data_IF_427140496908
#
_entry.id   IF_427140496908
#
_cell.length_a   1.000
_cell.length_b   1.000
_cell.length_c   1.000
_cell.angle_alpha   90.00
_cell.angle_beta   90.00
_cell.angle_gamma   90.00
#
_symmetry.space_group_name_H-M   'P 1'
#
loop_
_entity.id
_entity.type
_entity.pdbx_description
1 polymer ?
#
# COMPACT_ATOMS: atom_id res chain seq x y z
N UNK A 1 -11.97 -27.46 47.79
CA UNK A 1 -11.42 -26.29 46.42
C UNK A 1 -12.27 -26.74 45.53
N UNK A 2 -13.29 -25.95 45.49
CA UNK A 2 -13.70 -25.14 44.54
C UNK A 2 -13.10 -25.33 42.88
N UNK A 3 -13.95 -24.87 41.92
CA UNK A 3 -15.40 -24.61 41.82
C UNK A 3 -15.89 -24.80 40.55
N UNK A 4 -17.53 -24.52 40.36
CA UNK A 4 -18.60 -25.12 39.30
C UNK A 4 -17.84 -24.27 37.86
N UNK A 5 -18.82 -24.26 36.57
CA UNK A 5 -19.11 -23.61 35.87
C UNK A 5 -19.52 -24.78 34.29
N UNK A 6 -21.18 -24.82 34.66
CA UNK A 6 -21.76 -25.43 33.83
C UNK A 6 -22.09 -24.14 32.41
N UNK A 7 -21.32 -24.54 31.10
CA UNK A 7 -21.88 -23.74 30.40
C UNK A 7 -22.06 -24.31 28.75
N UNK A 8 -23.44 -24.74 28.46
CA UNK A 8 -23.64 -25.19 26.67
C UNK A 8 -23.93 -23.94 26.09
N UNK A 9 -23.19 -24.43 24.71
CA UNK A 9 -24.00 -23.73 23.71
C UNK A 9 -23.99 -24.67 22.45
N UNK A 10 -25.57 -24.85 22.25
CA UNK A 10 -25.64 -25.51 21.10
C UNK A 10 -26.23 -23.78 19.86
N UNK A 11 -25.73 -24.03 18.65
CA UNK A 11 -25.77 -23.67 17.60
C UNK A 11 -26.10 -24.26 16.54
N UNK A 12 -27.65 -24.27 16.14
CA UNK A 12 -28.26 -24.72 15.16
C UNK A 12 -28.43 -23.34 14.29
N UNK A 13 -27.72 -23.68 12.94
CA UNK A 13 -27.86 -22.92 12.09
C UNK A 13 -29.00 -23.58 11.04
N UNK A 14 -30.26 -22.80 11.11
CA UNK A 14 -31.03 -23.01 10.02
C UNK A 14 -31.23 -22.16 8.82
N UNK A 15 -30.90 -22.99 8.04
CA UNK A 15 -31.58 -22.28 6.68
C UNK A 15 -32.20 -21.41 6.16
N UNK A 16 -32.26 -20.18 5.48
CA UNK A 16 -32.98 -19.45 5.13
C UNK A 16 -32.51 -19.26 3.50
N UNK A 17 -33.28 -19.49 2.45
CA UNK A 17 -33.19 -18.94 1.22
C UNK A 17 -34.10 -17.77 1.48
N UNK A 18 -33.68 -16.97 0.41
CA UNK A 18 -34.26 -15.70 -0.21
C UNK A 18 -33.88 -15.05 -1.26
N UNK A 19 -34.39 -14.70 -2.16
CA UNK A 19 -34.36 -14.30 -3.96
C UNK A 19 -34.16 -13.08 -4.08
N UNK A 20 -33.66 -12.78 -5.38
CA UNK A 20 -34.08 -11.91 -6.08
C UNK A 20 -33.30 -10.22 -5.79
N UNK A 21 -32.71 -9.60 -6.47
CA UNK A 21 -33.22 -8.30 -7.21
C UNK A 21 -31.68 -7.45 -7.95
N UNK A 22 -32.12 -7.70 -9.56
CA UNK A 22 -31.33 -6.75 -10.49
C UNK A 22 -31.75 -5.19 -9.80
N UNK A 23 -30.42 -4.28 -10.02
CA UNK A 23 -31.01 -3.10 -9.83
C UNK A 23 -29.27 -2.40 -9.96
N UNK A 24 -29.45 -1.06 -10.53
CA UNK A 24 -29.34 -0.67 -11.83
C UNK A 24 -28.23 0.06 -13.05
N UNK A 25 -28.29 -0.18 -13.97
CA UNK A 25 -27.56 0.70 -15.06
C UNK A 25 -27.23 2.21 -14.60
N UNK A 26 -26.57 3.50 -13.97
CA UNK A 26 -26.37 4.68 -14.01
C UNK A 26 -26.47 5.41 -15.74
N UNK A 27 -27.36 5.70 -15.90
CA UNK A 27 -27.55 6.31 -17.13
C UNK A 27 -26.90 7.98 -16.76
N UNK A 28 -25.97 7.75 -17.99
CA UNK A 28 -24.96 9.35 -18.03
C UNK A 28 -25.94 10.12 -18.85
N UNK A 29 -26.46 11.39 -18.33
CA UNK A 29 -27.39 12.43 -18.84
C UNK A 29 -25.92 13.16 -20.05
N UNK A 30 -26.45 13.17 -21.23
CA UNK A 30 -25.98 13.85 -22.43
C UNK A 30 -26.65 15.02 -21.86
N UNK A 31 -25.62 16.23 -21.58
CA UNK A 31 -25.83 17.85 -21.52
C UNK A 31 -25.25 18.67 -23.19
N UNK A 32 -25.21 18.69 -24.18
CA UNK A 32 -25.74 19.83 -24.83
C UNK A 32 -25.90 21.26 -24.49
N UNK A 33 -25.15 21.99 -24.35
CA UNK A 33 -25.55 23.46 -23.83
C UNK A 33 -24.55 24.37 -24.82
N UNK A 34 -25.14 24.63 -25.74
CA UNK A 34 -25.12 25.47 -26.55
C UNK A 34 -26.50 26.71 -26.19
N UNK A 35 -25.80 28.24 -25.78
CA UNK A 35 -26.58 29.59 -25.83
C UNK A 35 -25.94 30.78 -25.25
N UNK A 36 -25.39 30.91 -26.73
CA UNK A 36 -25.06 32.88 -26.17
C UNK A 36 -25.76 33.63 -25.88
N UNK A 37 -25.18 34.83 -25.22
CA UNK A 37 -25.70 35.66 -25.02
C UNK A 37 -25.57 36.39 -23.42
N UNK A 38 -25.32 37.83 -23.31
CA UNK A 38 -26.04 38.99 -22.27
C UNK A 38 -25.31 39.33 -21.32
N UNK A 39 -24.15 39.63 -21.01
CA UNK A 39 -24.03 40.83 -20.56
C UNK A 39 -24.90 41.29 -20.00
N UNK A 40 -24.77 41.79 -18.95
CA UNK A 40 -25.19 43.47 -18.00
C UNK A 40 -25.06 43.16 -16.28
N UNK A 41 -24.48 43.70 -15.87
CA UNK A 41 -24.61 44.80 -15.05
C UNK A 41 -24.40 44.01 -13.47
N UNK A 42 -23.53 43.93 -12.59
CA UNK A 42 -23.57 44.74 -11.55
C UNK A 42 -24.48 45.08 -10.91
N UNK A 43 -24.91 44.41 -9.66
CA UNK A 43 -25.31 44.81 -8.46
C UNK A 43 -25.30 43.90 -6.91
N UNK A 44 -24.44 44.27 -6.19
CA UNK A 44 -24.80 43.97 -4.67
C UNK A 44 -24.93 42.96 -3.97
N UNK A 45 -23.61 42.57 -2.91
CA UNK A 45 -23.61 42.79 -1.40
C UNK A 45 -24.53 41.68 -0.85
N UNK A 46 -23.75 41.11 -0.49
CA UNK A 46 -23.84 40.34 0.89
C UNK A 46 -22.87 39.42 1.42
N UNK A 47 -21.40 40.23 2.66
CA UNK A 47 -21.21 39.35 3.31
C UNK A 47 -21.78 38.38 4.76
N UNK A 48 -21.36 37.42 5.57
CA UNK A 48 -19.65 37.31 6.00
C UNK A 48 -19.81 36.10 6.00
N UNK A 49 -18.15 35.50 6.06
CA UNK A 49 -17.96 34.40 7.04
C UNK A 49 -18.69 33.11 7.72
N UNK A 50 -17.71 32.25 7.06
CA UNK A 50 -17.62 30.92 7.41
C UNK A 50 -16.15 30.06 7.12
N UNK A 51 -15.47 29.80 7.51
CA UNK A 51 -14.25 28.97 7.82
C UNK A 51 -14.07 27.82 7.49
N UNK A 52 -13.54 26.93 6.39
CA UNK A 52 -13.12 25.56 6.32
C UNK A 52 -12.37 25.35 5.59
N UNK A 53 -10.64 25.16 6.35
CA UNK A 53 -9.67 24.44 6.15
C UNK A 53 -10.06 23.11 5.22
N UNK A 54 -10.18 22.66 4.14
CA UNK A 54 -10.28 20.89 3.40
C UNK A 54 -9.06 20.55 3.09
N UNK A 55 -8.17 19.83 3.40
CA UNK A 55 -6.87 18.75 3.50
C UNK A 55 -7.20 17.95 1.54
N UNK A 56 -5.66 18.70 1.83
CA UNK A 56 -4.93 18.07 0.59
C UNK A 56 -5.37 16.02 0.89
N UNK A 57 -5.23 15.88 -0.19
CA UNK A 57 -5.25 14.08 0.03
C UNK A 57 -5.50 13.56 -1.61
N UNK A 58 -5.06 14.06 -1.85
CA UNK A 58 -4.33 13.00 -3.22
C UNK A 58 -3.79 11.25 -3.24
N UNK A 59 -4.36 10.76 -2.90
CA UNK A 59 -4.48 9.52 -3.01
C UNK A 59 -3.83 9.29 -4.34
N UNK A 60 -2.65 9.38 -4.61
CA UNK A 60 -1.97 8.65 -6.62
C UNK A 60 -1.55 7.60 -6.30
N UNK A 61 -2.66 6.24 -6.21
CA UNK A 61 -1.62 4.97 -6.61
C UNK A 61 -1.00 5.15 -7.68
N UNK A 62 0.00 5.48 -7.59
CA UNK A 62 0.85 4.71 -8.98
C UNK A 62 1.17 3.54 -8.58
N UNK A 63 0.28 2.51 -9.57
CA UNK A 63 0.36 1.29 -10.02
C UNK A 63 1.28 1.04 -11.34
N UNK A 64 2.58 0.95 -10.52
CA UNK A 64 3.73 0.66 -11.16
C UNK A 64 3.44 -0.36 -12.54
N UNK A 65 4.54 -0.47 -13.60
CA UNK A 65 4.11 -1.57 -14.46
C UNK A 65 4.30 -2.40 -13.90
N UNK A 66 3.17 -3.55 -14.04
CA UNK A 66 3.46 -4.78 -13.50
C UNK A 66 2.91 -6.10 -15.13
N UNK A 67 3.47 -6.25 -15.22
CA UNK A 67 3.68 -7.82 -16.31
C UNK A 67 4.59 -8.80 -16.13
N UNK A 68 5.99 -8.43 -15.79
CA UNK A 68 6.87 -9.35 -15.36
C UNK A 68 7.62 -9.46 -13.95
N UNK A 69 6.91 -8.09 -13.19
CA UNK A 69 7.33 -7.95 -11.94
C UNK A 69 6.17 -9.00 -10.56
N UNK A 70 5.72 -10.00 -11.04
CA UNK A 70 4.90 -10.50 -10.20
C UNK A 70 5.03 -11.61 -9.20
N UNK A 71 6.73 -12.20 -9.97
CA UNK A 71 7.46 -13.17 -8.68
C UNK A 71 8.45 -12.34 -7.96
N UNK A 72 8.67 -12.84 -6.96
CA UNK A 72 9.60 -11.80 -5.95
C UNK A 72 11.02 -12.70 -6.46
N UNK A 73 12.21 -11.74 -6.25
CA UNK A 73 13.76 -12.75 -6.70
C UNK A 73 13.88 -13.19 -5.39
N UNK A 74 13.48 -12.97 -4.32
CA UNK A 74 13.37 -13.51 -3.03
C UNK A 74 12.17 -13.44 -2.14
N UNK A 75 12.13 -14.26 -0.89
CA UNK A 75 10.91 -14.24 -0.83
C UNK A 75 11.78 -15.25 0.44
N UNK A 76 11.67 -14.70 1.92
CA UNK A 76 12.33 -15.19 3.08
C UNK A 76 12.12 -15.03 4.37
N UNK A 77 11.93 -16.29 5.23
CA UNK A 77 11.21 -15.62 6.89
C UNK A 77 12.27 -15.30 7.72
N UNK A 78 12.08 -14.32 8.53
CA UNK A 78 13.49 -14.12 9.65
C UNK A 78 12.66 -14.05 10.77
N UNK A 79 13.53 -14.41 11.71
CA UNK A 79 13.15 -14.48 13.24
C UNK A 79 14.00 -12.67 13.94
N UNK A 80 14.41 -12.07 13.33
CA UNK A 80 14.43 -10.62 13.15
C UNK A 80 13.30 -9.74 12.91
N UNK A 81 13.18 -8.66 13.40
CA UNK A 81 12.40 -7.52 13.52
C UNK A 81 12.50 -6.63 12.28
N UNK A 82 11.42 -6.21 11.74
CA UNK A 82 11.79 -5.40 10.30
C UNK A 82 12.99 -4.09 10.51
N UNK A 83 12.78 -3.51 11.96
CA UNK A 83 13.64 -2.85 12.02
C UNK A 83 14.73 -2.83 12.01
N UNK A 84 15.71 -4.09 12.62
CA UNK A 84 16.76 -4.37 13.06
C UNK A 84 17.30 -4.83 11.24
N UNK A 85 16.46 -5.87 9.89
CA UNK A 85 17.11 -5.78 8.94
C UNK A 85 17.11 -4.63 8.25
N UNK A 86 16.39 -3.28 8.33
CA UNK A 86 17.02 -2.03 7.45
C UNK A 86 17.76 -1.65 8.18
N UNK A 87 17.76 -1.58 9.58
CA UNK A 87 19.13 -0.90 9.90
C UNK A 87 20.78 -1.36 9.49
N UNK A 88 20.79 -2.75 9.42
CA UNK A 88 21.34 -3.53 8.61
C UNK A 88 21.51 -3.34 7.52
N UNK A 89 20.45 -3.56 6.37
CA UNK A 89 20.76 -3.15 5.06
C UNK A 89 21.43 -1.46 4.86
N UNK A 90 20.73 -0.76 5.57
CA UNK A 90 21.05 0.42 5.56
C UNK A 90 23.10 0.75 5.59
N UNK A 91 23.55 0.07 7.06
CA UNK A 91 24.74 -0.07 6.68
C UNK A 91 25.71 -0.59 5.81
N UNK A 92 24.90 -1.86 5.32
CA UNK A 92 25.34 -2.65 4.46
C UNK A 92 25.63 -1.97 2.97
N UNK A 93 24.50 -1.56 2.47
CA UNK A 93 24.22 -0.89 0.90
C UNK A 93 24.24 0.48 1.08
N UNK A 94 24.58 0.75 -0.46
CA UNK A 94 24.89 1.87 -0.86
C UNK A 94 23.24 2.49 -0.93
N UNK A 95 22.97 3.76 -0.80
CA UNK A 95 22.04 4.34 -1.46
C UNK A 95 20.59 3.69 -1.70
N UNK A 96 20.52 3.60 -0.11
CA UNK A 96 19.22 2.71 0.09
C UNK A 96 18.11 3.86 1.15
N UNK A 97 17.00 3.84 0.52
CA UNK A 97 15.88 4.68 1.08
C UNK A 97 14.35 3.97 1.99
N UNK A 98 14.62 4.27 3.28
CA UNK A 98 13.63 3.51 4.02
C UNK A 98 12.18 4.10 4.17
N UNK A 99 10.78 3.84 3.66
CA UNK A 99 9.85 4.26 3.68
C UNK A 99 8.63 3.00 4.62
N UNK A 100 8.03 3.33 5.49
CA UNK A 100 6.83 2.99 6.06
C UNK A 100 5.41 2.86 5.49
N UNK A 101 4.64 1.84 4.43
CA UNK A 101 3.60 2.28 4.27
C UNK A 101 2.88 0.57 4.68
N UNK A 102 1.68 1.19 5.21
CA UNK A 102 0.57 0.02 6.02
C UNK A 102 1.37 -0.96 6.53
N UNK A 103 2.24 -0.53 7.92
CA UNK A 103 2.42 -1.23 8.52
C UNK A 103 3.74 -2.31 8.13
N UNK A 104 4.48 -2.54 6.85
CA UNK A 104 5.56 -2.73 6.80
C UNK A 104 6.60 -1.65 6.36
N UNK A 105 7.61 -2.13 6.33
CA UNK A 105 9.07 -1.47 6.19
C UNK A 105 9.30 -1.95 4.48
N UNK A 106 9.02 -0.29 3.95
CA UNK A 106 9.88 -0.67 2.73
C UNK A 106 11.30 0.36 2.17
N UNK A 107 11.94 -0.59 1.67
CA UNK A 107 13.61 -0.23 1.62
C UNK A 107 13.48 0.31 -0.21
N UNK A 108 13.95 0.89 -0.86
CA UNK A 108 14.42 1.15 -2.11
C UNK A 108 15.88 0.82 -2.08
N UNK A 109 16.68 0.38 -3.18
CA UNK A 109 17.94 0.33 -3.31
C UNK A 109 18.20 0.58 -4.62
N UNK A 110 19.43 1.67 -4.67
CA UNK A 110 19.43 2.27 -5.96
C UNK A 110 19.91 3.62 -5.93
N UNK A 111 19.75 4.53 -7.41
CA UNK A 111 20.08 5.48 -7.36
C UNK A 111 18.88 6.04 -7.44
N UNK A 112 18.82 7.23 -7.00
CA UNK A 112 17.58 8.26 -6.37
C UNK A 112 16.56 8.31 -7.72
N UNK A 113 17.43 8.26 -8.53
CA UNK A 113 16.43 8.58 -10.04
C UNK A 113 16.06 7.28 -10.53
N UNK A 114 16.70 5.72 -10.56
CA UNK A 114 16.38 4.78 -10.53
C UNK A 114 16.94 3.37 -9.56
N UNK A 115 15.36 3.11 -9.31
CA UNK A 115 15.68 2.29 -8.07
C UNK A 115 15.92 0.58 -8.94
N UNK A 116 16.88 0.01 -8.33
CA UNK A 116 17.42 -1.19 -9.08
C UNK A 116 16.72 -2.37 -8.21
N UNK A 117 16.04 -2.39 -6.55
CA UNK A 117 15.46 -3.40 -5.90
C UNK A 117 14.41 -2.38 -4.89
N UNK A 118 13.51 -3.17 -5.06
CA UNK A 118 12.31 -3.03 -3.66
C UNK A 118 12.59 -4.12 -2.63
N UNK A 119 12.76 -3.79 -1.48
CA UNK A 119 12.57 -4.72 -0.31
C UNK A 119 11.35 -4.41 0.55
N UNK A 120 10.41 -5.39 0.91
CA UNK A 120 9.54 -4.81 1.60
C UNK A 120 9.06 -6.11 2.59
N UNK A 121 9.88 -5.45 4.10
CA UNK A 121 9.60 -6.28 5.03
C UNK A 121 8.54 -5.80 5.70
N UNK A 122 7.65 -7.17 5.91
CA UNK A 122 6.37 -7.47 6.75
C UNK A 122 6.36 -8.26 8.16
N UNK A 123 6.45 -7.20 9.24
CA UNK A 123 5.87 -7.88 10.36
C UNK A 123 5.24 -9.02 10.52
N UNK A 124 6.02 -10.25 11.12
CA UNK A 124 5.10 -11.29 10.90
C UNK A 124 5.32 -12.14 12.61
N UNK A 125 4.82 -11.96 13.92
CA UNK A 125 4.83 -12.53 15.13
C UNK A 125 5.87 -11.59 15.74
N UNK A 126 7.02 -12.02 16.20
CA UNK A 126 8.35 -11.66 16.58
C UNK A 126 9.35 -11.76 15.43
N UNK A 127 9.04 -12.02 14.58
CA UNK A 127 10.03 -11.71 13.22
C UNK A 127 9.68 -11.07 11.96
N UNK A 128 9.53 -11.41 10.52
CA UNK A 128 9.50 -10.89 9.28
C UNK A 128 9.76 -11.42 8.54
N UNK A 129 8.56 -11.20 7.90
CA UNK A 129 8.87 -11.52 6.37
C UNK A 129 9.75 -10.77 5.57
N UNK A 130 10.70 -10.74 4.73
CA UNK A 130 11.70 -10.11 3.78
C UNK A 130 11.36 -10.96 2.25
N UNK A 131 10.52 -9.59 1.31
CA UNK A 131 10.43 -9.94 -0.03
C UNK A 131 11.27 -8.74 -1.01
N UNK A 132 11.93 -9.48 -1.82
CA UNK A 132 12.89 -8.82 -2.54
C UNK A 132 12.40 -9.03 -3.90
N UNK A 133 12.25 -7.27 -4.33
CA UNK A 133 11.82 -7.26 -6.11
C UNK A 133 12.83 -6.56 -7.05
N UNK A 134 13.40 -7.25 -7.69
CA UNK A 134 14.00 -6.67 -8.71
C UNK A 134 12.83 -6.47 -10.21
N UNK A 135 12.83 -4.90 -10.33
CA UNK A 135 12.10 -4.78 -11.89
C UNK A 135 12.46 -4.92 -13.19
N UNK A 136 12.16 -5.41 -13.86
CA UNK A 136 12.73 -6.32 -15.38
C UNK A 136 13.87 -5.05 -15.94
N UNK A 137 13.43 -3.74 -15.96
CA UNK A 137 14.52 -3.06 -16.77
C UNK A 137 14.82 -2.11 -15.32
N UNK A 138 15.28 -2.53 -14.28
CA UNK A 138 15.91 -1.59 -13.42
C UNK A 138 17.78 -2.21 -13.49
N UNK A 139 18.59 -1.14 -12.86
CA UNK A 139 19.91 -1.90 -12.57
C UNK A 139 19.91 -2.70 -12.31
N UNK A 140 21.29 -3.56 -12.33
CA UNK A 140 21.94 -4.40 -11.59
C UNK A 140 23.08 -3.40 -10.76
N UNK A 141 22.29 -2.67 -9.68
CA UNK A 141 23.11 -1.65 -8.73
C UNK A 141 22.45 -1.48 -7.39
N UNK A 142 23.10 -2.44 -6.54
CA UNK A 142 24.02 -3.76 -6.40
C UNK A 142 23.92 -4.79 -7.51
N UNK A 143 24.93 -5.56 -7.76
CA UNK A 143 24.80 -6.96 -8.85
C UNK A 143 23.73 -7.57 -7.77
N UNK A 144 22.89 -8.47 -8.37
CA UNK A 144 22.36 -9.51 -7.95
C UNK A 144 22.99 -10.52 -6.66
N UNK A 145 23.93 -11.21 -7.10
CA UNK A 145 24.61 -12.11 -5.89
C UNK A 145 25.11 -10.97 -4.70
N UNK A 146 25.61 -9.63 -4.71
CA UNK A 146 25.92 -8.94 -3.59
C UNK A 146 24.45 -8.40 -2.81
N UNK A 147 23.23 -8.32 -3.41
CA UNK A 147 21.79 -8.02 -3.16
C UNK A 147 21.51 -9.53 -2.61
N UNK A 148 21.82 -10.70 -2.63
CA UNK A 148 21.20 -11.67 -2.24
C UNK A 148 22.17 -12.26 -0.77
N UNK A 149 23.49 -11.83 -0.66
CA UNK A 149 24.70 -12.10 0.17
C UNK A 149 23.84 -10.94 1.44
N UNK A 150 24.09 -9.62 1.11
CA UNK A 150 23.57 -8.57 2.25
C UNK A 150 22.07 -9.01 2.73
N UNK A 151 21.24 -9.45 2.17
CA UNK A 151 19.71 -9.89 2.91
C UNK A 151 19.96 -11.34 3.40
N UNK A 152 20.64 -12.51 3.56
CA UNK A 152 21.21 -13.34 4.08
C UNK A 152 21.67 -13.17 5.32
N UNK A 153 22.54 -12.09 5.57
CA UNK A 153 23.71 -11.80 5.97
C UNK A 153 22.67 -10.82 7.45
N UNK A 154 21.66 -9.90 7.29
CA UNK A 154 20.63 -9.33 7.58
C UNK A 154 19.50 -10.26 8.24
N UNK A 155 19.30 -11.50 7.68
CA UNK A 155 17.93 -11.87 7.84
C UNK A 155 18.11 -12.89 9.02
N UNK A 156 19.79 -13.05 9.31
CA UNK A 156 20.05 -14.28 10.80
C UNK A 156 20.34 -13.99 11.68
#
# INVERSE_FOLDING_TARGET
MSSRLNGGFVAKHDVALNRVALRPRPKFPHTTGDADDRTMKRLLLLAPAAAALAALSGCGSSSGPARNASLPMMYVSSQRAPAYIADCLESRLSRVRTSRVGGATEIAVGSDSNNSYFVTLTPLNAGSVIKVMHPANAPDDPPEPEMRFDIARCAT
#
